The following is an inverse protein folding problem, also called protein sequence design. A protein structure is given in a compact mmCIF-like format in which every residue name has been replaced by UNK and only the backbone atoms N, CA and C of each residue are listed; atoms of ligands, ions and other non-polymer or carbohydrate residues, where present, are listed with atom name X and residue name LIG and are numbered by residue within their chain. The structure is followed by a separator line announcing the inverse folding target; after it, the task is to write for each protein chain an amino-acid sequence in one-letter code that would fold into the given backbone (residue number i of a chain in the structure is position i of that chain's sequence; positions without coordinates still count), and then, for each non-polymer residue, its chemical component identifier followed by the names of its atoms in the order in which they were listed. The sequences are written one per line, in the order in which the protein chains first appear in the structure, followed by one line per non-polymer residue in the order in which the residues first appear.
data_IF_611001806481
#
_entry.id   IF_611001806481
#
_cell.length_a   1.000
_cell.length_b   1.000
_cell.length_c   1.000
_cell.angle_alpha   90.00
_cell.angle_beta   90.00
_cell.angle_gamma   90.00
#
_symmetry.space_group_name_H-M   'P 1'
#
loop_
_entity.id
_entity.type
_entity.pdbx_description
1 polymer ?
#
# COMPACT_ATOMS: atom_id res chain seq x y z
N UNK A 1 -5.10 55.15 -26.44
CA UNK A 1 -4.90 54.54 -24.76
C UNK A 1 -5.79 52.83 -24.91
N UNK A 2 -6.87 53.77 -25.31
CA UNK A 2 -8.34 52.16 -25.33
C UNK A 2 -7.88 50.84 -26.33
N UNK A 3 -6.82 50.86 -27.05
CA UNK A 3 -7.17 49.75 -28.10
C UNK A 3 -5.92 48.75 -27.23
N UNK A 4 -4.76 49.60 -26.55
CA UNK A 4 -3.48 48.43 -25.90
C UNK A 4 -4.48 47.92 -24.59
N UNK A 5 -4.60 48.26 -24.05
CA UNK A 5 -5.55 47.97 -22.78
C UNK A 5 -6.59 46.63 -23.06
N UNK A 6 -7.11 46.37 -24.40
CA UNK A 6 -8.02 45.24 -24.78
C UNK A 6 -7.11 44.50 -25.09
N UNK A 7 -5.77 44.35 -25.55
CA UNK A 7 -4.96 43.61 -25.64
C UNK A 7 -4.23 43.07 -25.12
N UNK A 8 -3.76 43.43 -23.77
CA UNK A 8 -3.58 42.98 -22.49
C UNK A 8 -3.85 42.21 -22.04
N UNK A 9 -5.39 42.39 -21.99
CA UNK A 9 -6.55 41.46 -21.36
C UNK A 9 -6.89 40.04 -21.91
N UNK A 10 -6.15 40.17 -23.59
CA UNK A 10 -6.83 39.03 -23.79
C UNK A 10 -5.86 37.87 -23.73
N UNK A 11 -4.24 38.72 -23.21
CA UNK A 11 -2.79 37.79 -23.57
C UNK A 11 -2.66 36.92 -21.49
N UNK A 12 -3.19 37.69 -20.80
CA UNK A 12 -3.43 37.13 -19.68
C UNK A 12 -5.16 36.07 -19.40
N UNK A 13 -5.57 36.05 -20.11
CA UNK A 13 -6.40 34.83 -20.06
C UNK A 13 -6.38 33.68 -20.84
N UNK A 14 -5.53 33.18 -21.56
CA UNK A 14 -4.48 32.39 -22.21
C UNK A 14 -3.97 31.79 -21.42
N UNK A 15 -3.16 32.74 -20.50
CA UNK A 15 -2.36 31.51 -18.95
C UNK A 15 -3.25 30.85 -18.08
N UNK A 16 -4.21 31.07 -17.93
CA UNK A 16 -5.03 30.24 -17.33
C UNK A 16 -5.23 29.13 -17.53
N UNK A 17 -5.38 28.97 -19.28
CA UNK A 17 -5.66 27.48 -19.64
C UNK A 17 -4.78 26.53 -20.08
N UNK A 18 -3.77 26.26 -19.10
CA UNK A 18 -2.51 25.16 -19.22
C UNK A 18 -3.11 23.87 -18.55
N UNK A 19 -3.61 23.10 -19.28
CA UNK A 19 -3.56 21.97 -18.53
C UNK A 19 -2.64 21.26 -17.80
N UNK A 20 -3.03 21.21 -16.52
CA UNK A 20 -2.69 20.12 -15.12
C UNK A 20 -1.69 19.13 -15.39
N UNK A 21 -0.81 18.79 -16.52
CA UNK A 21 -0.46 17.68 -16.76
C UNK A 21 -0.22 16.71 -15.38
N UNK A 22 -1.12 15.90 -14.97
CA UNK A 22 -0.56 15.21 -13.57
C UNK A 22 0.59 14.51 -13.99
N UNK A 23 1.30 14.81 -13.03
CA UNK A 23 2.44 13.66 -13.81
C UNK A 23 2.39 12.31 -13.14
N UNK A 24 2.15 11.55 -14.41
CA UNK A 24 1.34 10.07 -13.96
C UNK A 24 3.27 9.27 -13.41
N UNK A 25 2.89 9.31 -12.01
CA UNK A 25 3.78 8.54 -11.89
C UNK A 25 4.36 6.90 -12.09
N UNK A 26 5.02 7.10 -13.53
CA UNK A 26 5.13 5.33 -14.29
C UNK A 26 5.75 4.43 -13.62
N UNK A 27 4.51 3.12 -12.96
CA UNK A 27 5.30 2.12 -12.09
C UNK A 27 6.69 1.82 -11.78
N UNK A 28 7.14 1.84 -13.46
CA UNK A 28 8.69 1.28 -14.02
C UNK A 28 9.62 1.98 -13.04
N UNK A 29 9.80 2.94 -12.64
CA UNK A 29 11.26 3.86 -12.04
C UNK A 29 10.73 4.16 -10.52
N UNK A 30 10.00 3.38 -9.86
CA UNK A 30 9.82 2.77 -8.38
C UNK A 30 10.76 2.25 -7.61
N UNK A 31 11.56 1.17 -8.19
CA UNK A 31 12.60 0.69 -7.90
C UNK A 31 12.42 -0.43 -7.13
N UNK A 32 11.06 -0.81 -7.92
CA UNK A 32 9.88 -2.48 -7.65
C UNK A 32 10.52 -3.29 -8.07
N UNK A 33 10.66 -4.26 -7.79
CA UNK A 33 11.22 -5.76 -8.49
C UNK A 33 10.24 -6.73 -9.60
N UNK A 34 8.99 -6.12 -8.61
CA UNK A 34 7.64 -6.96 -9.62
C UNK A 34 6.67 -5.53 -9.82
N UNK A 35 5.42 -5.81 -11.09
CA UNK A 35 5.14 -5.00 -11.59
C UNK A 35 3.54 -5.21 -11.26
N UNK A 36 3.00 -4.52 -11.59
CA UNK A 36 1.13 -5.17 -11.98
C UNK A 36 1.27 -6.01 -12.98
N UNK A 37 0.48 -7.07 -12.87
CA UNK A 37 0.56 -8.44 -14.02
C UNK A 37 1.45 -9.31 -13.57
N UNK A 38 2.62 -9.48 -13.46
CA UNK A 38 3.74 -9.84 -12.86
C UNK A 38 3.25 -11.05 -11.51
N UNK A 39 3.85 -12.06 -11.68
CA UNK A 39 3.63 -13.48 -10.88
C UNK A 39 4.49 -13.04 -9.72
N UNK A 40 3.99 -13.09 -8.37
CA UNK A 40 4.32 -12.54 -7.47
C UNK A 40 5.54 -13.86 -7.05
N UNK A 41 7.37 -13.19 -7.11
CA UNK A 41 7.82 -14.21 -6.10
C UNK A 41 7.68 -15.05 -5.30
N UNK A 42 7.69 -16.04 -5.03
CA UNK A 42 7.87 -17.46 -3.72
C UNK A 42 8.57 -16.71 -2.70
N UNK A 43 8.22 -16.60 -1.05
CA UNK A 43 8.69 -16.71 -0.42
C UNK A 43 8.01 -17.52 0.85
N UNK A 44 8.66 -17.69 1.83
CA UNK A 44 7.83 -18.55 2.92
C UNK A 44 8.03 -17.22 4.22
N UNK A 45 6.69 -17.56 4.63
CA UNK A 45 6.49 -16.39 6.35
C UNK A 45 6.78 -17.79 6.99
N UNK A 46 7.15 -16.99 8.36
CA UNK A 46 6.92 -17.72 9.81
C UNK A 46 5.57 -17.22 10.80
N UNK A 47 4.82 -17.53 10.24
CA UNK A 47 3.79 -16.65 11.52
C UNK A 47 3.98 -17.05 13.21
N UNK A 48 3.01 -15.69 13.94
CA UNK A 48 3.34 -15.83 14.99
C UNK A 48 3.62 -17.30 16.16
N UNK A 49 2.74 -17.80 15.61
CA UNK A 49 2.59 -19.12 16.27
C UNK A 49 3.17 -20.12 15.91
N UNK A 50 4.46 -19.65 14.63
CA UNK A 50 5.55 -20.85 14.66
C UNK A 50 5.14 -21.59 13.58
N UNK A 51 3.87 -21.23 13.04
CA UNK A 51 3.64 -22.17 11.78
C UNK A 51 4.47 -21.65 10.43
N UNK A 52 4.33 -22.29 9.45
CA UNK A 52 5.19 -21.63 8.22
C UNK A 52 4.30 -21.60 7.17
N UNK A 53 4.25 -20.56 6.17
CA UNK A 53 3.20 -20.39 4.89
C UNK A 53 3.87 -19.79 3.89
N UNK A 54 4.34 -21.04 2.94
CA UNK A 54 4.75 -19.94 1.60
C UNK A 54 3.63 -19.20 0.55
N UNK A 55 4.23 -18.32 0.08
CA UNK A 55 3.19 -17.68 -0.92
C UNK A 55 2.22 -18.28 -1.63
N UNK A 56 2.92 -18.97 -2.20
CA UNK A 56 2.39 -20.16 -3.22
C UNK A 56 1.34 -21.15 -3.27
N UNK A 57 1.26 -21.43 -1.68
CA UNK A 57 0.32 -22.24 -0.90
C UNK A 57 -0.88 -21.22 -0.58
N UNK A 58 -0.88 -20.17 -1.12
CA UNK A 58 -2.26 -19.31 -1.41
C UNK A 58 -2.77 -18.89 -2.62
N UNK A 59 -2.34 -19.67 -3.67
CA UNK A 59 -2.71 -19.40 -4.98
C UNK A 59 -4.26 -19.93 -5.14
N UNK A 60 -4.57 -18.78 -6.14
CA UNK A 60 -6.20 -18.99 -6.27
C UNK A 60 -7.16 -18.01 -4.90
N UNK A 61 -6.45 -17.53 -4.11
CA UNK A 61 -6.87 -16.60 -3.06
C UNK A 61 -6.38 -14.87 -3.44
N UNK A 62 -6.90 -14.19 -3.19
CA UNK A 62 -6.70 -12.68 -2.87
C UNK A 62 -5.71 -12.74 -1.66
N UNK A 63 -5.08 -12.07 -1.57
CA UNK A 63 -3.64 -12.17 -0.59
C UNK A 63 -3.40 -10.69 -0.51
N UNK A 64 -3.71 -9.91 0.57
CA UNK A 64 -2.88 -8.79 0.94
C UNK A 64 -2.03 -8.84 1.93
N UNK A 65 -0.96 -8.07 1.82
CA UNK A 65 0.00 -7.82 2.17
C UNK A 65 0.35 -6.46 3.04
N UNK A 66 0.91 -6.28 3.94
CA UNK A 66 0.78 -5.32 4.74
C UNK A 66 2.49 -5.35 5.32
N UNK A 67 2.88 -4.64 4.84
CA UNK A 67 4.76 -4.64 5.54
C UNK A 67 4.68 -3.59 6.69
N UNK A 68 5.37 -3.76 7.66
CA UNK A 68 5.40 -3.21 9.30
C UNK A 68 6.50 -3.47 9.63
N UNK A 69 6.37 -2.68 11.16
CA UNK A 69 7.60 -2.87 11.75
C UNK A 69 7.11 -2.21 13.11
N UNK A 70 7.35 -2.96 14.39
CA UNK A 70 7.27 -2.79 15.99
C UNK A 70 7.82 -0.90 16.12
N UNK A 71 8.03 -0.35 15.29
CA UNK A 71 8.45 0.93 15.61
C UNK A 71 7.96 2.19 14.02
N UNK A 72 7.11 1.16 13.67
CA UNK A 72 6.53 1.94 12.65
C UNK A 72 5.09 2.22 12.90
N UNK A 73 5.45 3.79 13.22
CA UNK A 73 4.40 5.04 13.67
C UNK A 73 2.90 5.21 12.38
N UNK A 74 3.66 5.16 11.40
CA UNK A 74 2.74 4.89 10.63
C UNK A 74 1.62 4.29 9.94
N UNK A 75 2.40 2.88 10.30
CA UNK A 75 1.79 1.57 10.11
C UNK A 75 0.68 1.11 11.19
N UNK A 76 1.09 1.41 12.43
CA UNK A 76 0.24 1.15 13.83
C UNK A 76 -1.14 2.32 13.51
N UNK A 77 -0.88 3.16 12.85
CA UNK A 77 -2.12 4.68 12.44
C UNK A 77 -3.31 3.88 11.17
N UNK A 78 -2.59 3.08 10.52
CA UNK A 78 -2.90 2.22 9.54
C UNK A 78 -4.19 1.20 9.52
N UNK A 79 -3.33 0.37 10.81
CA UNK A 79 -3.64 -1.25 11.53
C UNK A 79 -5.71 -1.06 11.65
N UNK A 80 -5.73 -0.08 12.33
CA UNK A 80 -7.35 -0.09 13.03
C UNK A 80 -8.00 0.24 11.13
N UNK A 81 -7.80 1.11 10.54
CA UNK A 81 -8.58 1.00 9.18
C UNK A 81 -8.54 -0.09 8.52
N UNK A 82 -7.44 -0.85 8.26
CA UNK A 82 -7.00 -2.64 7.72
C UNK A 82 -7.93 -3.22 8.53
N UNK A 83 -8.30 -3.44 9.60
CA UNK A 83 -9.38 -4.31 10.16
C UNK A 83 -10.44 -4.31 10.05
N UNK A 84 -10.91 -2.56 10.33
CA UNK A 84 -12.53 -2.43 10.18
C UNK A 84 -13.06 -1.97 8.61
N UNK A 85 -12.50 -2.05 7.97
CA UNK A 85 -12.17 -1.94 6.59
C UNK A 85 -11.84 -2.89 5.39
N UNK A 86 -11.23 -3.61 6.07
CA UNK A 86 -11.09 -5.40 5.13
C UNK A 86 -10.85 -6.38 5.98
N UNK A 87 -10.16 -6.24 6.68
CA UNK A 87 -10.66 -7.61 7.50
C UNK A 87 -11.40 -8.19 8.07
N UNK A 88 -12.40 -6.97 9.07
CA UNK A 88 -13.97 -7.75 9.36
C UNK A 88 -14.68 -7.91 8.36
N UNK A 89 -14.42 -7.04 7.21
CA UNK A 89 -15.59 -7.39 5.89
C UNK A 89 -15.22 -9.09 5.48
N UNK A 90 -14.08 -9.29 5.42
CA UNK A 90 -13.34 -10.44 4.45
C UNK A 90 -13.05 -11.25 5.88
N UNK A 91 -12.79 -11.86 6.84
CA UNK A 91 -12.17 -12.65 7.58
C UNK A 91 -12.84 -14.05 7.22
N UNK A 92 -14.51 -14.14 6.90
CA UNK A 92 -15.22 -14.94 6.90
C UNK A 92 -15.23 -16.05 5.16
N UNK A 93 -14.01 -15.06 4.45
CA UNK A 93 -14.09 -15.33 3.12
C UNK A 93 -12.92 -16.63 2.71
N UNK A 94 -13.40 -17.40 2.56
CA UNK A 94 -11.74 -18.61 2.36
C UNK A 94 -10.95 -18.55 1.27
N UNK A 95 -11.53 -17.55 0.19
CA UNK A 95 -10.93 -16.93 -0.98
C UNK A 95 -9.99 -15.57 -0.59
N UNK A 96 -10.22 -15.52 0.55
CA UNK A 96 -9.16 -14.35 0.93
C UNK A 96 -8.49 -14.06 1.99
N UNK A 97 -6.87 -13.69 2.43
CA UNK A 97 -5.93 -13.86 2.83
C UNK A 97 -5.23 -12.44 3.07
N UNK A 98 -5.03 -11.91 5.19
CA UNK A 98 -4.43 -10.78 5.09
C UNK A 98 -2.79 -11.30 5.85
N UNK A 99 -1.88 -11.02 5.69
CA UNK A 99 -0.60 -10.84 6.80
C UNK A 99 -0.28 -9.44 7.04
N UNK A 100 0.05 -9.13 7.90
CA UNK A 100 0.92 -7.99 8.31
C UNK A 100 2.48 -8.97 8.42
N UNK A 101 3.29 -8.22 7.84
CA UNK A 101 4.69 -8.91 7.41
C UNK A 101 5.85 -7.87 8.01
N UNK A 102 6.37 -8.62 8.76
CA UNK A 102 7.30 -7.55 9.60
C UNK A 102 8.86 -8.01 9.18
N UNK A 103 9.53 -7.31 8.34
CA UNK A 103 10.98 -7.84 8.39
C UNK A 103 12.21 -7.58 9.25
N UNK A 104 13.20 -8.13 9.55
CA UNK A 104 13.90 -8.24 9.99
C UNK A 104 13.97 -7.88 11.99
N UNK A 105 12.75 -8.23 12.47
CA UNK A 105 13.03 -8.27 13.72
C UNK A 105 12.84 -9.59 14.61
N UNK A 106 13.03 -9.61 15.78
CA UNK A 106 13.26 -11.17 16.15
C UNK A 106 11.80 -11.06 16.22
N UNK A 107 11.48 -12.38 16.32
CA UNK A 107 10.25 -13.52 16.38
C UNK A 107 9.14 -12.62 17.98
N UNK A 108 10.16 -12.92 19.02
CA UNK A 108 9.74 -12.15 20.40
C UNK A 108 9.05 -10.72 20.07
N UNK A 109 9.96 -10.09 19.71
CA UNK A 109 9.08 -8.50 18.89
C UNK A 109 7.59 -8.45 18.50
N UNK A 110 7.90 -9.00 17.26
CA UNK A 110 6.44 -9.48 16.73
C UNK A 110 5.64 -10.32 17.18
N UNK A 111 5.45 -11.27 17.75
CA UNK A 111 4.57 -11.79 18.95
C UNK A 111 4.09 -10.04 20.13
N UNK A 112 4.95 -9.94 20.30
CA UNK A 112 4.88 -8.80 21.79
C UNK A 112 4.07 -7.54 20.62
N UNK A 113 3.87 -6.80 19.89
CA UNK A 113 3.90 -6.51 19.18
C UNK A 113 1.97 -6.78 18.19
N UNK A 114 2.17 -7.76 17.77
CA UNK A 114 0.70 -8.30 17.59
C UNK A 114 -0.21 -7.86 18.91
N UNK A 115 0.35 -8.77 19.92
CA UNK A 115 -0.65 -8.48 21.28
C UNK A 115 -0.71 -7.37 21.51
N UNK A 116 0.04 -6.18 21.99
CA UNK A 116 -0.35 -5.27 22.06
C UNK A 116 -1.08 -4.35 21.46
N UNK A 117 -0.77 -4.25 19.93
CA UNK A 117 -2.04 -3.77 18.68
C UNK A 117 -3.33 -4.70 18.86
N UNK A 118 -3.36 -5.81 19.19
CA UNK A 118 -4.90 -6.80 18.86
C UNK A 118 -4.93 -7.15 17.75
N UNK A 119 -3.84 -7.31 16.89
CA UNK A 119 -4.23 -8.44 15.76
C UNK A 119 -3.33 -9.30 15.76
#
# INVERSE_FOLDING_TARGET
MKKFMSLMLLVCACLLNQPVKAQQVTPDNAGYIVKVGDMAPDFEMELTDGQKVKLSDLRGKVVMLQFTASWCGVCRKEMPFIEKDIWLKHKDNKAFALFGVDRDEPLETVVAFAKRTGV
#
